data_IF_087712337845
#
_entry.id   IF_087712337845
#
_cell.length_a   1.000
_cell.length_b   1.000
_cell.length_c   1.000
_cell.angle_alpha   90.00
_cell.angle_beta   90.00
_cell.angle_gamma   90.00
#
_symmetry.space_group_name_H-M   'P 1'
#
loop_
_entity.id
_entity.type
_entity.pdbx_description
1 polymer ?
#
# COMPACT_ATOMS: atom_id res chain seq x y z
N UNK A 1 2.01 10.58 -43.55
CA UNK A 1 2.42 9.79 -42.98
C UNK A 1 3.50 9.20 -42.40
N UNK A 2 3.42 10.00 -40.97
CA UNK A 2 4.56 9.41 -40.22
C UNK A 2 3.98 9.37 -38.57
N UNK A 3 3.47 8.22 -38.35
CA UNK A 3 2.43 8.13 -36.65
C UNK A 3 3.00 6.89 -36.71
N UNK A 4 4.28 6.31 -36.98
CA UNK A 4 4.42 4.79 -36.15
C UNK A 4 5.66 4.68 -35.72
N UNK A 5 6.30 5.56 -35.26
CA UNK A 5 7.92 5.62 -34.36
C UNK A 5 7.37 5.90 -33.16
N UNK A 6 6.73 5.85 -32.38
CA UNK A 6 6.30 6.59 -31.31
C UNK A 6 6.39 5.55 -30.26
N UNK A 7 6.08 4.40 -30.84
CA UNK A 7 5.36 3.36 -29.74
C UNK A 7 6.17 2.01 -29.87
N UNK A 8 6.37 1.31 -28.98
CA UNK A 8 6.92 -0.11 -29.44
C UNK A 8 6.33 -0.82 -28.18
N UNK A 9 5.05 -1.61 -28.88
CA UNK A 9 4.02 -2.46 -27.76
C UNK A 9 3.09 -1.51 -27.10
N UNK A 10 3.21 -1.18 -25.95
CA UNK A 10 2.31 -0.88 -25.27
C UNK A 10 3.16 0.69 -24.81
N UNK A 11 4.62 0.68 -24.74
CA UNK A 11 5.33 1.22 -24.10
C UNK A 11 5.67 3.01 -25.45
N UNK A 12 5.51 3.80 -24.83
CA UNK A 12 5.70 4.82 -25.40
C UNK A 12 7.23 5.01 -25.60
N UNK A 13 7.79 5.05 -26.98
CA UNK A 13 9.20 5.33 -27.08
C UNK A 13 9.66 6.58 -27.38
N UNK A 14 8.41 7.86 -27.23
CA UNK A 14 8.95 9.31 -27.52
C UNK A 14 9.59 9.69 -25.81
N UNK A 15 10.18 10.57 -26.01
CA UNK A 15 11.10 11.35 -24.96
C UNK A 15 9.99 12.29 -23.81
N UNK A 16 8.70 12.39 -24.34
CA UNK A 16 7.89 12.78 -23.43
C UNK A 16 7.17 12.57 -22.55
N UNK A 17 7.60 11.55 -22.27
CA UNK A 17 7.22 10.64 -21.02
C UNK A 17 8.13 9.96 -19.98
N UNK A 18 8.74 10.27 -20.76
CA UNK A 18 10.21 9.29 -19.62
C UNK A 18 11.00 10.53 -18.75
N UNK A 19 11.64 9.89 -17.68
CA UNK A 19 12.05 10.75 -16.19
C UNK A 19 13.09 10.64 -16.76
N UNK A 20 13.23 12.29 -17.35
CA UNK A 20 14.94 12.56 -18.02
C UNK A 20 15.87 12.60 -16.48
N UNK A 21 17.00 12.54 -17.48
CA UNK A 21 18.23 12.65 -16.39
C UNK A 21 18.37 13.77 -15.21
N UNK A 22 17.61 14.62 -15.50
CA UNK A 22 17.58 16.20 -14.47
C UNK A 22 16.63 15.44 -13.62
N UNK A 23 15.38 14.84 -14.00
CA UNK A 23 14.33 14.61 -12.95
C UNK A 23 14.49 13.20 -11.98
N UNK A 24 14.96 12.26 -12.49
CA UNK A 24 15.83 11.42 -11.70
C UNK A 24 16.74 11.47 -10.60
N UNK A 25 17.67 12.09 -10.65
CA UNK A 25 18.68 13.01 -10.33
C UNK A 25 18.26 13.71 -8.67
N UNK A 26 17.29 13.32 -7.72
CA UNK A 26 16.95 13.62 -7.02
C UNK A 26 17.75 14.92 -5.50
N UNK A 27 19.18 14.19 -6.08
CA UNK A 27 20.07 14.89 -5.03
C UNK A 27 20.27 16.37 -5.17
N UNK A 28 21.71 16.80 -4.69
CA UNK A 28 22.32 17.91 -4.50
C UNK A 28 23.22 18.08 -5.55
N UNK A 29 23.00 18.08 -7.02
CA UNK A 29 23.53 17.99 -8.10
C UNK A 29 24.66 18.91 -7.98
N UNK A 30 25.64 18.78 -8.33
CA UNK A 30 27.25 19.95 -8.69
C UNK A 30 26.64 21.00 -9.90
N UNK A 31 26.22 21.89 -9.53
CA UNK A 31 26.02 23.26 -10.85
C UNK A 31 27.53 23.40 -11.24
N UNK A 32 27.65 22.70 -12.46
CA UNK A 32 28.22 23.13 -13.39
C UNK A 32 27.55 22.55 -14.96
N UNK A 33 28.41 22.75 -16.13
CA UNK A 33 28.25 22.33 -17.26
C UNK A 33 28.72 20.82 -17.59
N UNK A 34 28.29 20.00 -17.50
CA UNK A 34 28.59 18.72 -17.91
C UNK A 34 27.99 18.50 -19.43
N UNK A 35 28.43 17.24 -20.01
CA UNK A 35 28.21 16.78 -21.00
C UNK A 35 27.25 16.04 -21.20
N UNK A 36 26.79 15.20 -19.84
CA UNK A 36 25.58 13.82 -19.71
C UNK A 36 25.42 14.23 -18.49
N UNK A 37 24.08 14.02 -18.12
CA UNK A 37 23.52 14.07 -17.13
C UNK A 37 24.39 13.34 -15.72
N UNK A 38 24.31 11.83 -16.56
CA UNK A 38 24.92 11.15 -15.44
C UNK A 38 26.57 11.10 -15.06
N UNK A 39 27.16 12.21 -15.99
CA UNK A 39 28.44 12.83 -15.62
C UNK A 39 28.70 13.55 -14.55
N UNK A 40 27.27 14.22 -13.37
CA UNK A 40 26.96 14.84 -12.28
C UNK A 40 27.54 13.57 -11.13
N UNK A 41 28.38 14.18 -10.38
CA UNK A 41 29.32 13.46 -9.32
C UNK A 41 28.04 13.35 -8.17
N UNK A 42 28.09 12.55 -7.64
CA UNK A 42 27.16 13.12 -6.41
C UNK A 42 27.84 12.87 -5.41
N UNK A 43 27.53 14.44 -4.62
CA UNK A 43 28.22 14.93 -3.28
C UNK A 43 27.62 14.05 -2.19
N UNK A 44 28.25 13.49 -1.26
CA UNK A 44 27.84 13.77 0.42
C UNK A 44 28.26 14.57 0.83
N UNK A 45 27.05 14.18 1.86
CA UNK A 45 26.73 15.35 2.80
C UNK A 45 28.14 16.25 3.39
N UNK A 46 28.58 17.51 3.51
CA UNK A 46 29.42 18.38 4.17
C UNK A 46 29.67 17.50 5.30
N UNK A 47 28.68 17.16 6.23
CA UNK A 47 29.07 16.88 7.71
C UNK A 47 28.46 15.62 7.73
N UNK A 48 28.70 14.94 9.08
CA UNK A 48 27.72 13.66 9.60
C UNK A 48 26.38 13.94 9.81
N UNK A 49 25.47 13.10 9.32
CA UNK A 49 24.32 13.42 9.94
C UNK A 49 24.17 13.51 11.98
N UNK A 50 23.00 13.88 12.08
CA UNK A 50 23.11 14.12 13.75
C UNK A 50 22.62 12.24 14.26
N UNK A 51 21.95 11.20 12.93
CA UNK A 51 21.31 10.63 13.10
C UNK A 51 22.36 9.23 13.67
N UNK A 52 21.90 8.17 13.87
CA UNK A 52 22.43 7.07 14.51
C UNK A 52 23.27 6.10 13.56
N UNK A 53 24.53 5.65 13.74
CA UNK A 53 25.32 4.63 13.37
C UNK A 53 26.81 5.95 12.36
N UNK A 54 26.62 6.68 12.62
CA UNK A 54 28.11 7.93 12.37
C UNK A 54 29.05 7.26 12.99
N UNK A 55 28.69 6.59 13.88
CA UNK A 55 30.28 6.09 14.99
C UNK A 55 30.32 4.35 14.79
N UNK A 56 31.98 4.05 14.71
CA UNK A 56 31.98 2.29 15.23
C UNK A 56 31.38 1.94 15.62
N UNK A 57 31.01 2.68 17.39
CA UNK A 57 30.05 1.79 17.86
C UNK A 57 29.14 1.48 17.91
N UNK A 58 28.23 2.77 17.37
CA UNK A 58 26.75 2.17 17.22
C UNK A 58 26.87 1.80 15.68
N UNK A 59 27.52 1.56 14.73
CA UNK A 59 27.82 0.42 14.28
C UNK A 59 27.75 -1.27 14.29
N UNK A 60 28.62 -1.17 15.69
CA UNK A 60 28.49 -2.42 16.26
C UNK A 60 27.18 -2.77 17.00
N UNK A 61 26.98 -2.09 17.39
CA UNK A 61 25.51 -1.65 18.42
C UNK A 61 24.11 -2.23 17.53
N UNK A 62 23.88 -1.54 16.12
CA UNK A 62 22.96 -1.57 15.23
C UNK A 62 21.51 -0.65 16.17
N UNK A 63 21.01 -0.01 15.33
CA UNK A 63 19.40 1.01 15.77
C UNK A 63 18.56 -0.23 16.17
N UNK A 64 17.56 0.33 17.08
CA UNK A 64 16.44 -0.12 18.15
C UNK A 64 15.65 0.29 17.19
N UNK A 65 14.03 -0.28 17.27
CA UNK A 65 12.98 0.32 16.51
C UNK A 65 12.67 1.43 16.99
N UNK A 66 12.43 1.71 18.26
CA UNK A 66 12.33 2.95 19.55
C UNK A 66 13.29 3.93 18.77
N UNK A 67 14.98 3.55 18.61
CA UNK A 67 15.71 4.80 17.88
C UNK A 67 15.43 5.09 16.41
N UNK A 68 14.51 4.62 15.97
CA UNK A 68 13.75 4.50 14.87
C UNK A 68 12.99 5.80 14.70
N UNK A 69 11.83 5.42 15.34
CA UNK A 69 10.80 5.88 15.57
C UNK A 69 11.17 7.74 15.99
N UNK A 70 11.92 7.55 16.86
CA UNK A 70 12.36 8.99 16.96
C UNK A 70 13.33 9.84 15.92
N UNK A 71 14.01 9.24 14.60
CA UNK A 71 14.21 10.13 13.72
C UNK A 71 13.15 9.97 12.36
N UNK A 72 11.95 9.54 12.71
CA UNK A 72 11.22 9.79 11.79
C UNK A 72 10.42 11.05 11.67
N UNK A 73 10.22 11.60 10.79
CA UNK A 73 9.48 13.20 10.17
C UNK A 73 8.00 11.94 10.23
N UNK A 74 7.38 12.40 10.77
CA UNK A 74 5.59 12.07 10.59
C UNK A 74 5.34 12.91 8.91
N UNK A 75 4.77 11.90 8.24
CA UNK A 75 3.53 12.33 7.29
C UNK A 75 2.34 13.03 7.45
N UNK A 76 2.55 14.29 6.72
CA UNK A 76 0.89 14.73 7.12
C UNK A 76 -0.10 14.14 6.79
N UNK A 77 -0.53 13.91 7.67
CA UNK A 77 -1.90 13.44 7.66
C UNK A 77 -3.13 13.36 6.10
N UNK A 78 -3.01 12.78 5.57
CA UNK A 78 -3.93 12.99 4.09
C UNK A 78 -5.35 13.23 4.12
N UNK A 79 -6.12 13.04 5.23
CA UNK A 79 -7.14 13.63 5.85
C UNK A 79 -7.46 14.65 6.84
N UNK A 80 -5.79 15.11 7.14
CA UNK A 80 -6.27 16.18 7.86
C UNK A 80 -6.11 17.66 7.37
N UNK A 81 -6.60 17.83 6.00
CA UNK A 81 -6.97 18.60 5.30
C UNK A 81 -7.91 18.26 5.04
N UNK A 82 -9.27 19.45 6.04
CA UNK A 82 -10.89 18.98 5.24
C UNK A 82 -10.74 19.59 3.80
N UNK A 83 -10.83 18.28 3.33
CA UNK A 83 -11.63 18.26 2.09
C UNK A 83 -13.23 18.31 2.37
N UNK A 84 -13.50 19.87 2.08
CA UNK A 84 -15.06 20.21 1.63
C UNK A 84 -15.89 19.30 0.89
N UNK A 85 -14.81 18.48 0.09
CA UNK A 85 -15.09 17.31 -0.81
C UNK A 85 -14.65 16.17 -0.10
N UNK A 86 -14.99 15.37 0.76
CA UNK A 86 -15.26 14.58 1.47
C UNK A 86 -16.71 14.02 0.47
N UNK A 87 -16.22 13.32 -0.75
CA UNK A 87 -17.54 12.72 -1.53
C UNK A 87 -17.87 11.71 -0.33
N UNK A 88 -19.18 11.79 -0.43
CA UNK A 88 -20.06 10.59 1.00
C UNK A 88 -19.91 9.29 0.91
N UNK A 89 -19.05 8.87 1.19
CA UNK A 89 -18.85 7.73 1.79
C UNK A 89 -19.58 7.00 1.01
N UNK A 90 -19.67 5.98 -0.05
CA UNK A 90 -20.54 5.50 -1.21
C UNK A 90 -21.48 4.23 0.81
N UNK A 91 -21.35 4.17 1.61
CA UNK A 91 -21.54 3.67 2.84
C UNK A 91 -21.78 4.68 4.42
N UNK A 92 -22.00 5.53 3.97
CA UNK A 92 -21.67 6.48 5.29
C UNK A 92 -21.96 5.82 6.84
N UNK A 93 -22.84 5.01 6.45
CA UNK A 93 -23.37 3.61 7.67
C UNK A 93 -22.68 2.89 8.25
N UNK A 94 -21.45 2.53 7.47
CA UNK A 94 -20.79 1.39 7.58
C UNK A 94 -21.40 -0.08 7.42
N UNK A 95 -22.71 -0.48 6.88
CA UNK A 95 -23.63 -1.26 6.66
C UNK A 95 -23.08 -2.30 5.67
N UNK A 96 -22.27 -1.88 4.73
CA UNK A 96 -22.21 -2.72 3.80
C UNK A 96 -21.32 -3.72 3.47
N UNK A 97 -20.14 -3.12 4.79
CA UNK A 97 -19.07 -3.78 5.05
C UNK A 97 -18.93 -4.18 6.38
N UNK A 98 -19.32 -5.40 6.93
CA UNK A 98 -19.56 -6.22 8.06
C UNK A 98 -18.10 -5.93 9.10
N UNK A 99 -18.50 -5.93 10.40
CA UNK A 99 -17.23 -5.50 11.29
C UNK A 99 -16.39 -6.48 11.39
N UNK A 100 -16.54 -7.77 11.44
CA UNK A 100 -15.86 -9.06 11.07
C UNK A 100 -15.65 -9.12 10.37
N UNK A 101 -14.39 -9.32 9.73
CA UNK A 101 -13.62 -10.38 8.61
C UNK A 101 -14.39 -11.95 8.76
N UNK A 102 -14.72 -12.53 7.35
CA UNK A 102 -14.94 -14.02 7.49
C UNK A 102 -13.14 -14.83 7.00
N UNK A 103 -13.91 -15.82 7.92
CA UNK A 103 -12.44 -16.83 7.83
C UNK A 103 -12.26 -17.81 6.79
N UNK A 104 -11.63 -19.12 7.05
CA UNK A 104 -11.92 -20.25 5.49
C UNK A 104 -12.87 -20.99 5.68
N UNK A 105 -13.64 -20.56 4.66
CA UNK A 105 -15.44 -21.30 4.47
C UNK A 105 -15.02 -22.84 4.12
N UNK A 106 -15.35 -23.87 5.03
CA UNK A 106 -14.90 -25.28 4.72
C UNK A 106 -16.48 -25.67 4.42
N UNK A 107 -16.79 -26.87 3.69
CA UNK A 107 -18.03 -27.50 4.12
C UNK A 107 -18.39 -28.27 4.93
N UNK A 108 -19.26 -28.17 5.37
CA UNK A 108 -19.96 -29.14 6.61
C UNK A 108 -19.64 -30.48 7.04
N UNK A 109 -19.08 -31.23 5.87
CA UNK A 109 -18.21 -32.33 5.66
C UNK A 109 -16.97 -32.17 5.85
N UNK A 110 -16.57 -30.87 5.40
CA UNK A 110 -14.94 -30.49 5.44
C UNK A 110 -14.59 -31.07 3.97
N UNK A 111 -15.28 -31.20 2.82
CA UNK A 111 -14.99 -31.97 1.88
C UNK A 111 -14.30 -33.04 1.89
N UNK A 112 -14.90 -34.40 3.29
CA UNK A 112 -14.51 -35.83 2.95
C UNK A 112 -16.17 -36.27 2.84
N UNK A 113 -15.82 -36.26 1.58
CA UNK A 113 -16.58 -37.52 0.81
C UNK A 113 -17.57 -37.36 -0.67
N UNK A 114 -18.71 -38.04 -0.82
CA UNK A 114 -19.79 -37.39 -1.78
C UNK A 114 -20.56 -36.17 -0.73
N UNK A 115 -20.71 -35.15 -1.21
CA UNK A 115 -21.45 -33.87 -0.86
C UNK A 115 -23.06 -34.26 -1.20
N UNK A 116 -23.69 -34.25 0.18
CA UNK A 116 -24.89 -34.65 0.59
C UNK A 116 -25.71 -33.76 0.42
N UNK A 117 -25.12 -32.23 0.45
CA UNK A 117 -25.86 -30.99 0.93
C UNK A 117 -26.34 -30.58 -0.69
N UNK A 118 -27.65 -30.48 -0.70
CA UNK A 118 -28.35 -30.06 -2.07
C UNK A 118 -27.85 -28.11 -2.13
N UNK A 119 -27.21 -27.51 -1.01
CA UNK A 119 -27.36 -26.00 -0.80
C UNK A 119 -25.93 -25.60 -0.86
N UNK A 120 -25.08 -24.76 -1.41
CA UNK A 120 -24.10 -24.33 -1.40
C UNK A 120 -23.61 -23.46 -0.01
N UNK A 121 -23.42 -23.83 0.82
CA UNK A 121 -23.07 -23.42 1.92
C UNK A 121 -21.57 -23.70 2.73
N UNK A 122 -21.29 -23.03 3.18
CA UNK A 122 -19.93 -23.36 4.23
C UNK A 122 -19.89 -22.87 5.55
N UNK A 123 -19.06 -23.55 6.30
CA UNK A 123 -19.13 -23.15 7.76
C UNK A 123 -17.38 -22.39 7.61
N UNK A 124 -17.26 -21.09 8.88
CA UNK A 124 -16.49 -20.21 9.10
C UNK A 124 -15.62 -21.20 10.00
N UNK A 125 -14.37 -21.35 9.02
CA UNK A 125 -13.68 -22.03 10.45
C UNK A 125 -12.52 -21.45 10.80
N UNK A 126 -12.61 -20.05 10.79
CA UNK A 126 -11.51 -19.00 11.36
C UNK A 126 -10.52 -18.86 10.31
N UNK A 127 -9.71 -17.76 10.82
CA UNK A 127 -8.57 -16.73 9.99
C UNK A 127 -7.73 -17.22 10.50
N UNK A 128 -6.92 -17.81 9.14
CA UNK A 128 -5.26 -18.18 9.41
C UNK A 128 -4.18 -17.29 9.77
N UNK A 129 -4.75 -16.20 10.36
CA UNK A 129 -3.30 -14.87 10.63
C UNK A 129 -2.59 -14.55 8.89
N UNK A 130 -1.51 -14.88 9.38
CA UNK A 130 -0.49 -14.41 8.61
C UNK A 130 -0.44 -15.54 7.25
N UNK A 131 -0.91 -16.98 7.13
CA UNK A 131 -1.38 -17.51 6.35
C UNK A 131 -2.29 -17.21 5.04
N UNK A 132 -3.56 -16.41 5.53
CA UNK A 132 -4.64 -15.93 4.96
C UNK A 132 -4.39 -15.39 3.60
N UNK A 133 -5.13 -15.53 3.04
CA UNK A 133 -5.07 -14.97 1.72
C UNK A 133 -5.29 -13.92 0.96
N UNK A 134 -4.80 -13.24 0.66
CA UNK A 134 -5.75 -11.62 0.09
C UNK A 134 -7.33 -11.59 0.22
N UNK A 135 -7.81 -12.88 -0.74
CA UNK A 135 -9.30 -13.06 -0.82
C UNK A 135 -9.85 -13.01 0.28
N UNK A 136 -9.49 -14.01 1.24
CA UNK A 136 -10.05 -14.20 2.29
C UNK A 136 -9.69 -12.93 3.50
N UNK A 137 -8.83 -12.12 3.34
CA UNK A 137 -9.15 -10.80 4.04
C UNK A 137 -10.03 -9.37 3.44
N UNK A 138 -10.27 -9.78 2.26
CA UNK A 138 -11.92 -9.13 1.40
C UNK A 138 -12.78 -8.94 2.12
N UNK A 139 -13.40 -10.53 1.93
CA UNK A 139 -14.52 -10.51 2.61
C UNK A 139 -14.95 -10.03 4.74
N UNK A 140 -16.14 -10.13 4.48
CA UNK A 140 -16.70 -9.45 5.57
C UNK A 140 -17.88 -10.20 5.76
N UNK A 141 -18.37 -10.38 7.43
CA UNK A 141 -19.68 -10.81 7.69
C UNK A 141 -20.65 -9.68 8.03
N UNK A 142 -21.28 -9.66 6.96
CA UNK A 142 -22.99 -8.91 7.64
C UNK A 142 -23.49 -9.39 8.56
N UNK A 143 -24.02 -8.79 9.54
CA UNK A 143 -24.81 -9.86 10.89
C UNK A 143 -26.55 -8.98 10.20
N UNK A 144 -27.68 -9.81 10.54
CA UNK A 144 -29.00 -9.79 10.25
C UNK A 144 -29.45 -8.23 11.04
N UNK A 145 -28.79 -8.12 12.13
CA UNK A 145 -28.75 -6.68 12.64
C UNK A 145 -28.48 -5.66 12.19
N UNK A 146 -26.86 -5.48 11.58
CA UNK A 146 -26.35 -4.38 10.91
C UNK A 146 -27.27 -4.42 9.20
N UNK A 147 -28.31 -5.28 8.84
CA UNK A 147 -28.75 -5.19 7.87
C UNK A 147 -30.41 -4.85 7.84
N UNK A 148 -31.03 -5.37 9.11
CA UNK A 148 -32.57 -4.91 9.23
C UNK A 148 -32.06 -3.18 9.80
N UNK A 149 -32.35 -2.41 8.96
CA UNK A 149 -32.54 -0.71 9.02
C UNK A 149 -33.95 -0.65 9.91
N UNK A 150 -34.40 0.34 11.40
CA UNK A 150 -35.66 0.50 11.54
C UNK A 150 -36.69 0.77 10.93
N UNK A 151 -37.49 0.24 10.38
CA UNK A 151 -38.54 0.37 10.20
C UNK A 151 -39.63 0.19 10.87
N UNK A 152 -39.57 0.53 12.04
CA UNK A 152 -40.73 1.08 12.98
C UNK A 152 -40.49 2.19 13.62
N UNK A 153 -40.68 3.51 13.33
CA UNK A 153 -41.18 4.57 14.31
C UNK A 153 -42.00 5.16 13.76
#
# INVERSE_FOLDING_TARGET
MSESRENYGDYSVDDEDQITGEDALSGDVLEGEVRDELDHGIVTADRYSTDYGNTPWEEEHRECIDQRRHQEVPEPDPYAVEYDDAEESDDPDGREVGNQRAGRLVDPDRGEGEDAESELYGIDAGIDGAGASAEEAAIHIIDDSDADGDDYR
#
